data_IF_797238979511
#
_entry.id   IF_797238979511
#
_cell.length_a   1.000
_cell.length_b   1.000
_cell.length_c   1.000
_cell.angle_alpha   90.00
_cell.angle_beta   90.00
_cell.angle_gamma   90.00
#
_symmetry.space_group_name_H-M   'P 1'
#
loop_
_entity.id
_entity.type
_entity.pdbx_description
1 polymer ?
#
# COMPACT_ATOMS: atom_id res chain seq x y z
N UNK A 1 5.97 -13.90 30.33
CA UNK A 1 4.88 -14.53 29.94
C UNK A 1 3.66 -14.27 30.64
N UNK A 2 3.64 -13.57 31.51
CA UNK A 2 1.92 -13.86 32.41
C UNK A 2 1.18 -14.09 31.46
N UNK A 3 0.59 -15.08 31.77
CA UNK A 3 -1.01 -15.48 31.37
C UNK A 3 -2.22 -14.86 32.31
N UNK A 4 -2.72 -13.33 31.68
CA UNK A 4 -4.03 -13.08 32.46
C UNK A 4 -5.66 -13.31 31.39
N UNK A 5 -5.89 -13.69 32.40
CA UNK A 5 -7.99 -13.81 31.63
C UNK A 5 -8.64 -12.52 32.47
N UNK A 6 -9.30 -12.22 31.28
CA UNK A 6 -10.59 -11.19 31.18
C UNK A 6 -11.34 -11.29 30.64
N UNK A 7 -12.93 -10.95 30.42
CA UNK A 7 -14.01 -11.14 30.09
C UNK A 7 -13.96 -10.46 28.91
N UNK A 8 -14.28 -11.15 27.69
CA UNK A 8 -14.51 -11.38 25.99
C UNK A 8 -14.50 -9.50 25.70
N UNK A 9 -15.15 -9.10 26.28
CA UNK A 9 -15.89 -7.50 26.24
C UNK A 9 -14.70 -6.71 26.63
N UNK A 10 -13.44 -7.07 27.81
CA UNK A 10 -12.77 -6.01 28.40
C UNK A 10 -11.45 -6.37 27.12
N UNK A 11 -11.51 -7.86 26.99
CA UNK A 11 -10.59 -8.41 25.88
C UNK A 11 -10.70 -7.74 24.70
N UNK A 12 -11.87 -7.39 23.86
CA UNK A 12 -12.52 -6.73 22.73
C UNK A 12 -12.17 -5.11 22.76
N UNK A 13 -12.17 -4.60 24.07
CA UNK A 13 -12.30 -3.42 24.39
C UNK A 13 -11.00 -2.92 24.11
N UNK A 14 -9.50 -3.89 25.30
CA UNK A 14 -8.21 -3.54 25.19
C UNK A 14 -7.66 -3.74 23.73
N UNK A 15 -8.29 -4.52 23.32
CA UNK A 15 -7.38 -5.01 21.73
C UNK A 15 -8.03 -3.51 21.09
N UNK A 16 -9.23 -3.25 20.96
CA UNK A 16 -9.69 -2.04 20.19
C UNK A 16 -8.96 -0.93 21.09
N UNK A 17 -8.58 -0.59 22.11
CA UNK A 17 -8.07 0.70 22.31
C UNK A 17 -6.69 0.57 22.34
N UNK A 18 -5.68 -0.60 22.09
CA UNK A 18 -4.20 -1.04 21.80
C UNK A 18 -3.94 -0.59 20.72
N UNK A 19 -4.90 -1.21 19.77
CA UNK A 19 -4.90 -1.08 18.04
C UNK A 19 -4.75 0.28 18.18
N UNK A 20 -6.20 1.22 18.36
CA UNK A 20 -6.38 1.79 17.40
C UNK A 20 -5.91 3.56 17.78
N UNK A 21 -5.65 3.56 19.25
CA UNK A 21 -4.64 4.73 20.10
C UNK A 21 -3.24 4.98 19.51
N UNK A 22 -2.31 3.79 18.84
CA UNK A 22 -0.99 4.50 18.55
C UNK A 22 -1.25 4.70 16.74
N UNK A 23 -1.96 4.11 16.43
CA UNK A 23 -2.06 4.65 14.68
C UNK A 23 -3.06 5.58 14.72
N UNK A 24 -4.56 5.94 15.44
CA UNK A 24 -4.99 6.71 15.26
C UNK A 24 -3.83 8.65 15.42
N UNK A 25 -3.58 8.12 16.63
CA UNK A 25 -2.74 9.71 16.87
C UNK A 25 -1.59 9.98 15.99
N UNK A 26 -0.99 8.97 14.83
CA UNK A 26 -0.83 9.44 14.11
C UNK A 26 -1.15 9.51 12.79
N UNK A 27 -1.85 9.09 12.51
CA UNK A 27 -2.97 8.98 11.44
C UNK A 27 -3.94 10.40 11.58
N UNK A 28 -4.03 10.65 12.30
CA UNK A 28 -4.96 11.85 12.87
C UNK A 28 -3.87 13.27 12.68
N UNK A 29 -3.08 13.53 13.17
CA UNK A 29 -1.67 14.32 13.04
C UNK A 29 -1.36 14.43 12.02
N UNK A 30 -1.03 13.25 10.88
CA UNK A 30 -0.70 12.94 9.18
C UNK A 30 -1.70 13.54 8.41
N UNK A 31 -3.14 13.41 8.62
CA UNK A 31 -4.21 13.48 8.23
C UNK A 31 -4.51 15.38 8.36
N UNK A 32 -4.54 15.72 9.54
CA UNK A 32 -4.36 17.04 9.81
C UNK A 32 -3.12 18.17 9.10
N UNK A 33 -2.01 17.39 8.83
CA UNK A 33 -1.02 17.73 7.97
C UNK A 33 -1.18 17.95 6.45
N UNK A 34 -2.10 17.06 6.20
CA UNK A 34 -2.44 17.09 4.69
C UNK A 34 -3.57 18.21 4.24
N UNK A 35 -4.42 18.06 5.09
CA UNK A 35 -5.35 19.32 4.77
C UNK A 35 -5.12 20.42 5.14
N UNK A 36 -4.16 20.53 6.07
CA UNK A 36 -3.54 22.18 6.13
C UNK A 36 -2.51 22.40 4.98
N UNK A 37 -2.01 21.43 4.08
CA UNK A 37 -0.83 21.47 3.36
C UNK A 37 -1.56 21.60 2.06
N UNK A 38 -2.91 21.21 1.82
CA UNK A 38 -3.98 21.29 0.78
C UNK A 38 -4.34 22.16 0.41
N UNK A 39 -4.75 23.20 1.80
CA UNK A 39 -5.61 23.96 2.15
C UNK A 39 -4.37 25.48 1.69
N UNK A 40 -2.91 25.59 2.47
CA UNK A 40 -2.27 26.45 1.91
C UNK A 40 -1.94 26.61 0.32
N UNK A 41 -1.50 25.27 -0.23
CA UNK A 41 -1.62 25.10 -1.83
C UNK A 41 -2.68 25.50 -2.53
N UNK A 42 -3.98 25.36 -2.02
CA UNK A 42 -5.25 26.05 -3.30
C UNK A 42 -5.44 27.42 -3.19
N UNK A 43 -4.48 28.29 -2.50
CA UNK A 43 -3.94 29.28 -2.54
C UNK A 43 -3.07 29.88 -3.92
N UNK A 44 -2.42 28.95 -3.75
CA UNK A 44 -1.12 29.24 -4.58
C UNK A 44 -1.07 28.65 -6.17
N UNK A 45 -2.41 27.94 -6.49
CA UNK A 45 -2.81 27.03 -7.21
C UNK A 45 -2.35 26.98 -8.93
N UNK A 46 -1.44 28.45 -9.67
CA UNK A 46 -1.52 28.76 -10.88
C UNK A 46 -0.14 28.56 -10.84
N UNK A 47 0.81 29.10 -9.75
CA UNK A 47 2.84 28.95 -9.72
C UNK A 47 3.09 27.32 -9.65
N UNK A 48 2.99 26.29 -8.87
CA UNK A 48 3.14 24.97 -8.68
C UNK A 48 3.17 24.06 -9.94
N UNK A 49 2.85 24.36 -10.77
CA UNK A 49 3.01 23.01 -11.87
C UNK A 49 4.45 23.34 -12.87
N UNK A 50 4.72 24.80 -12.44
CA UNK A 50 5.93 25.23 -13.17
C UNK A 50 7.11 24.72 -11.81
N UNK A 51 6.87 25.00 -10.65
CA UNK A 51 7.65 24.75 -9.44
C UNK A 51 8.00 23.33 -9.42
N UNK A 52 7.04 22.45 -9.38
CA UNK A 52 6.67 21.01 -9.47
C UNK A 52 8.12 20.72 -10.46
N UNK A 53 7.95 21.38 -11.79
CA UNK A 53 8.96 20.40 -12.81
C UNK A 53 10.40 21.29 -12.78
N UNK A 54 10.78 22.36 -11.74
CA UNK A 54 11.89 22.90 -11.25
C UNK A 54 12.45 22.42 -10.12
N UNK A 55 11.71 22.16 -9.43
CA UNK A 55 12.26 21.58 -7.86
C UNK A 55 12.66 20.20 -8.16
N UNK A 56 12.36 19.73 -9.61
CA UNK A 56 12.52 18.01 -9.87
C UNK A 56 14.06 18.42 -10.66
N UNK A 57 14.49 19.34 -11.00
CA UNK A 57 15.85 19.43 -12.21
C UNK A 57 16.60 19.83 -11.23
N UNK A 58 16.46 20.76 -10.06
CA UNK A 58 16.98 20.92 -9.11
C UNK A 58 17.12 20.01 -7.92
N UNK A 59 17.89 18.52 -8.22
CA UNK A 59 18.12 17.21 -7.71
C UNK A 59 18.66 17.85 -5.90
N UNK A 60 17.03 18.06 -4.92
CA UNK A 60 17.83 18.19 -3.68
C UNK A 60 16.22 19.49 -2.56
N UNK A 61 15.64 19.42 -3.51
CA UNK A 61 14.68 20.40 -2.43
C UNK A 61 13.12 19.91 -2.35
N UNK A 62 13.55 18.84 -0.64
CA UNK A 62 11.69 18.27 -0.54
C UNK A 62 11.49 19.41 0.44
N UNK A 63 11.46 20.82 0.04
CA UNK A 63 10.84 21.48 0.67
C UNK A 63 9.44 22.35 -0.62
N UNK A 64 9.03 21.71 -2.22
CA UNK A 64 8.42 22.39 -3.04
C UNK A 64 7.31 21.69 -2.02
N UNK A 65 5.65 22.53 -1.81
CA UNK A 65 4.81 21.87 -1.11
C UNK A 65 4.02 20.87 -2.28
N UNK A 66 4.03 20.61 -3.09
CA UNK A 66 3.28 19.60 -3.67
C UNK A 66 4.01 18.46 -3.50
N UNK A 67 5.38 18.74 -3.32
CA UNK A 67 6.36 17.60 -2.94
C UNK A 67 5.73 16.67 -1.24
N UNK A 68 5.90 17.71 -0.42
CA UNK A 68 5.38 17.32 0.72
C UNK A 68 4.04 16.49 0.88
N UNK A 69 2.90 17.34 -0.01
CA UNK A 69 1.59 16.71 0.32
C UNK A 69 1.56 15.58 -0.55
N UNK A 70 2.67 14.76 -1.60
CA UNK A 70 2.62 13.90 -1.92
C UNK A 70 3.11 12.83 -1.54
N UNK A 71 3.99 13.16 -0.69
CA UNK A 71 4.99 12.20 0.65
C UNK A 71 4.22 11.92 1.36
N UNK A 72 3.39 12.90 2.28
CA UNK A 72 2.29 12.27 3.30
C UNK A 72 1.43 11.86 2.94
N UNK A 73 0.88 12.20 1.47
CA UNK A 73 -0.26 10.95 1.10
C UNK A 73 0.21 9.49 0.82
N UNK A 74 1.63 9.25 1.01
CA UNK A 74 2.31 8.00 0.72
C UNK A 74 2.42 7.32 1.62
N UNK A 75 3.21 8.65 2.98
CA UNK A 75 3.40 8.13 4.45
C UNK A 75 2.71 7.61 5.14
N UNK A 76 1.09 8.93 4.99
CA UNK A 76 -0.12 7.89 5.47
C UNK A 76 -0.17 6.46 5.14
N UNK A 77 -0.21 6.13 4.13
CA UNK A 77 -0.93 4.78 3.61
C UNK A 77 0.17 3.80 4.16
N UNK A 78 1.28 4.32 4.28
CA UNK A 78 1.94 2.77 4.27
C UNK A 78 1.76 2.80 6.27
N UNK A 79 2.11 4.00 6.74
CA UNK A 79 1.75 3.42 8.37
C UNK A 79 0.53 3.19 8.61
N UNK A 80 -1.24 3.49 7.90
CA UNK A 80 -2.24 2.91 7.81
C UNK A 80 -1.88 1.61 7.33
N UNK A 81 -1.12 0.90 6.89
CA UNK A 81 -1.16 -0.15 6.21
C UNK A 81 -2.12 -0.44 5.19
N UNK A 82 -2.21 0.62 4.62
CA UNK A 82 -2.94 0.18 3.19
C UNK A 82 -2.47 -0.81 2.11
N UNK A 83 -3.49 -1.40 1.09
CA UNK A 83 -2.96 -1.74 0.51
C UNK A 83 -2.71 -1.60 -1.30
N UNK A 84 -3.63 -0.40 -1.19
CA UNK A 84 -3.68 0.65 -2.25
C UNK A 84 -4.29 2.01 -2.10
N UNK A 85 -3.84 2.84 -2.69
CA UNK A 85 -3.84 4.65 -2.75
C UNK A 85 -4.93 4.62 -4.16
N UNK A 86 -5.63 5.18 -3.98
CA UNK A 86 -6.74 5.95 -4.89
C UNK A 86 -6.90 7.20 -4.82
N UNK A 87 -6.87 8.25 -6.01
CA UNK A 87 -6.55 9.80 -6.25
C UNK A 87 -7.29 9.39 -7.80
N UNK A 88 -8.64 10.15 -6.90
CA UNK A 88 -9.43 10.18 -7.91
C UNK A 88 -9.99 11.35 -7.99
N UNK A 89 -9.83 12.09 -9.72
CA UNK A 89 -10.85 13.61 -9.70
C UNK A 89 -11.96 13.03 -9.38
N UNK A 90 -12.75 13.83 -8.69
CA UNK A 90 -14.43 14.47 -8.91
C UNK A 90 -14.95 15.52 -9.66
N UNK A 91 -15.93 15.88 -9.62
CA UNK A 91 -16.65 17.30 -10.52
C UNK A 91 -15.85 18.51 -9.28
N UNK A 92 -15.97 18.76 -8.19
CA UNK A 92 -15.49 19.55 -7.65
C UNK A 92 -14.24 19.26 -6.72
N UNK A 93 -13.82 17.81 -6.82
CA UNK A 93 -12.48 17.56 -5.30
C UNK A 93 -11.67 16.79 -6.39
N UNK A 94 -10.41 16.20 -5.54
CA UNK A 94 -9.81 15.35 -5.99
C UNK A 94 -10.06 14.33 -4.65
N UNK A 95 -10.66 13.28 -4.47
CA UNK A 95 -10.54 12.57 -3.36
C UNK A 95 -9.48 11.63 -3.33
N UNK A 96 -8.70 11.70 -2.10
CA UNK A 96 -8.25 9.90 -1.87
C UNK A 96 -8.83 8.96 -1.24
N UNK A 97 -8.16 8.16 -1.48
CA UNK A 97 -9.19 7.15 -0.51
C UNK A 97 -7.69 5.53 -0.01
N UNK A 98 -7.51 5.46 0.60
CA UNK A 98 -6.71 3.96 0.65
C UNK A 98 -8.00 2.96 1.04
N UNK A 99 -7.01 1.58 0.48
CA UNK A 99 -7.71 0.29 0.63
C UNK A 99 -7.05 -0.79 1.94
N UNK A 100 -7.62 -0.46 3.23
CA UNK A 100 -7.14 -1.14 4.01
C UNK A 100 -8.20 -2.10 4.29
N UNK A 101 -7.56 -3.63 4.52
CA UNK A 101 -8.22 -4.83 4.63
C UNK A 101 -8.91 -5.10 3.49
N UNK A 102 -8.88 -4.73 2.41
CA UNK A 102 -10.09 -4.99 1.64
C UNK A 102 -10.86 -3.73 1.42
N UNK A 103 -11.11 -2.90 2.33
CA UNK A 103 -11.94 -1.80 2.27
C UNK A 103 -11.53 -0.60 2.29
N UNK A 104 -12.21 0.45 0.99
CA UNK A 104 -11.88 1.80 0.61
C UNK A 104 -12.58 2.46 1.98
N UNK A 105 -11.41 2.92 2.05
CA UNK A 105 -11.49 4.16 3.08
C UNK A 105 -11.58 5.74 2.38
N UNK A 106 -12.53 6.71 2.41
CA UNK A 106 -11.99 8.34 2.03
C UNK A 106 -11.48 8.73 2.94
N UNK A 107 -10.67 9.47 2.90
CA UNK A 107 -9.45 9.99 3.28
C UNK A 107 -9.28 11.48 3.91
N UNK A 108 -8.90 12.02 2.61
CA UNK A 108 -8.89 13.05 2.40
C UNK A 108 -9.63 13.68 1.38
N UNK A 109 -9.67 15.23 0.98
CA UNK A 109 -10.58 16.06 0.06
C UNK A 109 -9.87 17.20 -0.30
N UNK A 110 -8.88 16.85 -1.23
CA UNK A 110 -8.05 17.66 -2.12
C UNK A 110 -8.66 18.73 -3.03
N UNK A 111 -8.80 20.28 -2.88
CA UNK A 111 -9.27 21.09 -3.90
C UNK A 111 -8.94 20.93 -5.52
N UNK A 112 -9.84 20.61 -6.36
CA UNK A 112 -9.64 20.86 -7.93
C UNK A 112 -8.55 20.87 -8.44
N UNK A 113 -8.04 22.35 -8.13
CA UNK A 113 -7.19 23.13 -8.40
C UNK A 113 -5.62 22.30 -8.23
N UNK A 114 -5.64 21.37 -7.32
CA UNK A 114 -4.76 20.36 -7.00
C UNK A 114 -4.59 19.22 -8.04
N UNK A 115 -5.64 19.01 -8.59
CA UNK A 115 -5.58 17.84 -9.28
C UNK A 115 -3.93 17.38 -10.87
N UNK A 116 -3.74 18.37 -11.27
CA UNK A 116 -2.69 18.59 -12.17
C UNK A 116 -1.86 18.66 -11.92
N UNK A 117 -1.21 19.71 -10.75
CA UNK A 117 0.01 19.23 -9.95
C UNK A 117 0.50 18.00 -9.18
N UNK A 118 -0.94 17.16 -8.44
CA UNK A 118 -1.26 15.85 -8.18
C UNK A 118 -0.34 14.90 -9.14
N UNK A 119 -1.23 14.88 -9.98
CA UNK A 119 -0.94 13.69 -11.34
C UNK A 119 0.11 14.29 -12.02
N UNK A 120 0.80 14.99 -12.16
CA UNK A 120 2.20 15.73 -12.60
C UNK A 120 3.16 14.97 -12.09
N UNK A 121 3.04 14.99 -10.47
CA UNK A 121 3.92 14.72 -9.72
C UNK A 121 4.35 13.36 -9.76
N UNK A 122 2.94 12.46 -9.50
CA UNK A 122 3.13 10.87 -9.69
C UNK A 122 3.64 10.38 -10.85
N UNK A 123 3.23 11.06 -11.77
CA UNK A 123 3.53 10.61 -13.14
C UNK A 123 5.60 10.56 -12.97
N UNK A 124 5.74 11.66 -12.65
CA UNK A 124 7.33 11.91 -12.81
C UNK A 124 7.89 10.80 -11.78
N UNK A 125 7.61 10.89 -10.70
CA UNK A 125 8.18 9.92 -9.53
C UNK A 125 7.79 8.35 -10.49
N UNK A 126 7.05 8.36 -11.07
CA UNK A 126 6.99 6.77 -11.67
C UNK A 126 7.28 6.62 -12.49
N UNK A 127 8.26 7.39 -13.44
CA UNK A 127 8.53 7.58 -15.06
C UNK A 127 7.78 7.52 -16.10
N UNK A 128 6.52 7.56 -15.80
CA UNK A 128 5.57 8.02 -16.89
C UNK A 128 6.08 9.35 -18.06
N UNK A 129 4.81 9.03 -19.02
CA UNK A 129 4.85 10.63 -19.71
C UNK A 129 3.78 11.58 -19.30
N UNK A 130 4.16 12.51 -18.88
CA UNK A 130 3.53 13.99 -18.28
C UNK A 130 2.58 14.61 -19.52
N UNK A 131 2.71 14.18 -20.33
CA UNK A 131 1.74 15.36 -21.78
C UNK A 131 0.73 14.42 -22.24
N UNK A 132 1.11 12.67 -22.05
CA UNK A 132 0.19 11.75 -22.96
C UNK A 132 -1.11 12.04 -21.05
N UNK A 133 -2.07 12.19 -21.66
CA UNK A 133 -3.28 12.40 -20.40
C UNK A 133 -4.38 11.72 -20.81
N UNK A 134 -4.39 10.88 -22.73
CA UNK A 134 -5.38 9.96 -22.66
C UNK A 134 -5.64 8.63 -22.93
N UNK A 135 -4.28 8.19 -22.74
CA UNK A 135 -3.97 6.38 -22.94
C UNK A 135 -3.71 6.22 -20.93
N UNK A 136 -3.95 4.95 -20.62
CA UNK A 136 -3.43 4.34 -19.46
C UNK A 136 -1.82 4.57 -19.88
N UNK A 137 -0.87 4.29 -18.66
CA UNK A 137 0.55 4.25 -18.26
C UNK A 137 0.65 3.83 -17.08
N UNK A 138 1.68 2.89 -16.80
CA UNK A 138 2.05 2.18 -15.97
C UNK A 138 3.46 2.10 -15.65
N UNK A 139 3.71 2.48 -14.12
CA UNK A 139 5.12 3.05 -13.84
C UNK A 139 5.28 2.12 -12.64
N UNK A 140 6.24 2.69 -11.90
CA UNK A 140 7.06 1.90 -10.88
C UNK A 140 7.43 3.09 -9.63
N UNK A 141 7.37 3.05 -8.26
CA UNK A 141 7.81 4.22 -7.36
C UNK A 141 9.08 3.21 -6.68
N UNK A 142 10.12 3.25 -6.16
CA UNK A 142 10.81 2.97 -5.21
C UNK A 142 11.07 4.08 -4.12
N UNK A 143 10.68 3.77 -2.78
CA UNK A 143 10.94 4.31 -1.55
C UNK A 143 11.60 4.06 -0.26
N UNK A 144 12.52 4.21 0.35
CA UNK A 144 12.37 4.11 1.60
C UNK A 144 11.74 4.86 2.82
N UNK A 145 11.00 4.05 3.29
CA UNK A 145 9.98 4.48 4.40
C UNK A 145 9.79 3.48 5.55
N UNK A 146 10.02 4.46 6.93
CA UNK A 146 10.62 3.61 7.98
C UNK A 146 11.37 2.83 8.05
N UNK A 147 12.83 3.26 7.33
CA UNK A 147 14.42 2.25 7.11
C UNK A 147 13.41 1.06 6.20
N UNK A 148 12.47 0.80 5.67
CA UNK A 148 12.48 -0.09 4.77
C UNK A 148 12.21 -0.04 2.97
N UNK A 149 12.31 -0.27 2.38
CA UNK A 149 12.29 -0.34 1.06
C UNK A 149 11.01 -0.69 0.18
N UNK A 150 10.46 -0.32 -0.03
CA UNK A 150 8.70 -0.40 -0.58
C UNK A 150 8.96 -0.02 -2.16
N UNK A 151 8.58 -1.14 -2.81
CA UNK A 151 8.23 -0.95 -4.41
C UNK A 151 6.73 -0.87 -4.55
N UNK A 152 6.25 0.34 -5.35
CA UNK A 152 4.99 0.70 -5.75
C UNK A 152 4.65 0.95 -6.97
N UNK A 153 3.29 -0.26 -7.62
CA UNK A 153 3.11 0.05 -8.66
C UNK A 153 2.06 1.32 -8.83
N UNK A 154 2.47 1.70 -9.44
CA UNK A 154 1.08 3.20 -10.30
C UNK A 154 0.81 2.86 -11.73
N UNK A 155 -0.53 3.24 -11.58
CA UNK A 155 -1.17 3.30 -12.84
C UNK A 155 -1.68 4.56 -13.12
N UNK A 156 -1.92 5.25 -14.35
CA UNK A 156 -2.66 6.51 -14.43
C UNK A 156 -3.81 6.30 -15.48
N UNK A 157 -5.26 6.44 -15.10
CA UNK A 157 -6.10 6.22 -15.66
C UNK A 157 -7.06 7.65 -16.24
N UNK A 158 -6.96 7.70 -17.76
CA UNK A 158 -7.83 8.93 -18.48
C UNK A 158 -9.70 8.41 -17.54
N UNK A 159 -9.70 9.63 -17.33
CA UNK A 159 -11.62 9.80 -16.89
C UNK A 159 -11.97 11.30 -17.16
N UNK A 160 -13.31 10.80 -17.17
CA UNK A 160 -14.28 11.84 -17.36
C UNK A 160 -13.84 13.56 -16.57
N UNK A 161 -13.05 13.57 -15.33
CA UNK A 161 -12.85 14.77 -14.59
C UNK A 161 -11.22 14.66 -14.47
N UNK A 162 -10.64 13.92 -15.83
CA UNK A 162 -9.23 14.41 -15.87
C UNK A 162 -8.57 12.67 -15.38
N UNK A 163 -7.53 12.56 -15.15
CA UNK A 163 -6.97 11.34 -15.02
C UNK A 163 -6.88 10.84 -13.63
N UNK A 164 -7.09 9.78 -13.58
CA UNK A 164 -7.18 8.89 -11.84
C UNK A 164 -5.84 8.08 -11.68
N UNK A 165 -5.39 8.57 -10.41
CA UNK A 165 -3.69 7.23 -9.96
C UNK A 165 -4.10 6.63 -9.08
N UNK A 166 -3.44 5.25 -9.23
CA UNK A 166 -3.75 4.33 -7.87
C UNK A 166 -2.42 3.66 -7.85
N UNK A 167 -1.94 3.92 -6.47
CA UNK A 167 -0.49 2.89 -5.86
C UNK A 167 -0.90 1.87 -4.93
N UNK A 168 -0.48 0.64 -6.06
CA UNK A 168 -0.47 -1.08 -5.14
C UNK A 168 1.08 -0.91 -4.51
N UNK A 169 0.49 -0.80 -3.47
CA UNK A 169 1.87 -1.10 -2.43
C UNK A 169 2.26 -2.39 -2.37
N UNK A 170 3.76 -2.67 -2.56
CA UNK A 170 4.23 -3.66 -2.33
C UNK A 170 4.88 -3.79 -0.99
N UNK A 171 4.98 -4.42 -0.20
CA UNK A 171 5.54 -4.73 1.03
C UNK A 171 6.75 -6.03 0.87
N UNK A 172 7.92 -5.61 0.90
CA UNK A 172 8.58 -7.28 0.99
C UNK A 172 8.82 -8.03 2.48
N UNK A 173 8.31 -7.38 3.25
CA UNK A 173 7.99 -8.47 4.59
C UNK A 173 6.87 -9.10 4.60
N UNK A 174 6.34 -8.78 3.56
CA UNK A 174 4.66 -9.95 3.96
C UNK A 174 5.24 -11.48 3.93
N UNK A 175 6.08 -12.04 2.95
CA UNK A 175 6.79 -13.30 2.44
C UNK A 175 7.50 -13.98 3.85
N UNK A 176 8.05 -13.00 5.01
CA UNK A 176 8.64 -13.49 6.47
C UNK A 176 7.60 -13.85 7.25
N UNK A 177 6.00 -14.48 6.51
CA UNK A 177 5.38 -15.22 8.02
C UNK A 177 5.46 -16.78 7.55
N UNK A 178 5.96 -16.69 8.51
CA UNK A 178 6.21 -18.26 8.80
C UNK A 178 5.01 -18.78 8.73
N UNK A 179 4.53 -20.60 8.44
CA UNK A 179 3.45 -21.36 8.41
C UNK A 179 3.02 -20.75 9.83
N UNK A 180 3.78 -20.53 10.79
CA UNK A 180 2.88 -20.77 12.38
C UNK A 180 2.21 -19.41 12.06
N UNK A 181 2.39 -18.44 12.24
CA UNK A 181 2.28 -16.83 11.68
C UNK A 181 1.34 -16.78 11.32
N UNK A 182 0.32 -17.84 10.28
CA UNK A 182 -0.70 -17.62 9.16
C UNK A 182 -2.28 -17.62 10.20
N UNK A 183 -2.09 -17.69 11.59
CA UNK A 183 -3.11 -17.96 12.26
C UNK A 183 -4.23 -19.54 12.46
N UNK A 184 -3.38 -20.25 11.96
CA UNK A 184 -3.82 -21.75 11.93
C UNK A 184 -4.40 -21.92 13.83
N UNK A 185 -5.40 -22.19 14.05
CA UNK A 185 -5.73 -22.83 14.93
C UNK A 185 -4.86 -24.27 15.15
N UNK A 186 -4.32 -25.03 16.23
CA UNK A 186 -3.40 -25.75 16.22
C UNK A 186 -3.79 -27.38 15.43
N UNK A 187 -5.03 -27.73 15.45
CA UNK A 187 -5.25 -28.92 14.96
C UNK A 187 -5.01 -28.59 13.54
N UNK A 188 -5.39 -27.24 13.23
CA UNK A 188 -5.36 -26.89 11.65
C UNK A 188 -4.11 -26.93 10.88
N UNK A 189 -3.14 -25.99 11.59
CA UNK A 189 -2.09 -26.46 11.63
C UNK A 189 -1.42 -27.58 11.36
N UNK A 190 -1.40 -28.59 12.25
CA UNK A 190 -0.97 -29.80 12.03
C UNK A 190 -1.91 -30.69 11.12
N UNK A 191 -3.21 -30.69 10.27
CA UNK A 191 -3.73 -30.84 9.16
C UNK A 191 -3.20 -30.42 8.07
N UNK A 192 -2.89 -28.56 7.57
CA UNK A 192 -2.06 -28.28 7.03
C UNK A 192 -0.89 -28.63 6.61
N UNK A 193 -0.05 -28.99 7.55
CA UNK A 193 1.61 -29.19 7.69
C UNK A 193 1.62 -30.38 6.88
N UNK A 194 0.93 -31.37 7.19
CA UNK A 194 0.33 -32.85 7.44
C UNK A 194 0.10 -32.99 5.40
N UNK A 195 -0.49 -31.95 5.05
CA UNK A 195 -1.32 -32.26 3.76
C UNK A 195 -0.10 -31.83 2.98
N UNK A 196 0.89 -30.63 3.27
CA UNK A 196 1.87 -29.63 2.22
C UNK A 196 3.35 -30.85 2.03
N UNK A 197 3.23 -31.61 3.11
CA UNK A 197 4.69 -32.82 3.19
C UNK A 197 4.08 -34.11 2.47
N UNK A 198 3.25 -34.04 2.10
CA UNK A 198 2.71 -35.41 0.91
C UNK A 198 3.54 -35.64 -0.37
N UNK A 199 4.17 -36.51 -0.71
CA UNK A 199 5.26 -36.60 -1.42
C UNK A 199 4.40 -36.12 -3.16
N UNK A 200 3.22 -36.45 -3.42
CA UNK A 200 2.30 -35.96 -4.09
C UNK A 200 0.69 -35.86 -4.08
N UNK A 201 0.46 -35.04 -4.88
CA UNK A 201 -0.69 -34.54 -4.82
C UNK A 201 -1.09 -33.17 -5.39
N UNK A 202 -2.89 -32.80 -5.47
CA UNK A 202 -3.57 -31.35 -5.25
C UNK A 202 -3.44 -30.77 -4.44
N UNK A 203 -2.72 -29.50 -4.31
CA UNK A 203 -3.83 -29.07 -3.00
C UNK A 203 -3.57 -27.57 -3.37
N UNK A 204 -5.55 -26.96 -3.31
CA UNK A 204 -5.70 -26.09 -3.66
C UNK A 204 -5.97 -24.71 -2.18
N UNK A 205 -5.33 -23.74 -2.31
CA UNK A 205 -5.94 -22.51 -1.56
C UNK A 205 -7.02 -21.80 -2.48
N UNK A 206 -8.31 -21.58 -1.64
CA UNK A 206 -8.89 -20.85 -2.30
C UNK A 206 -9.71 -19.45 -1.22
N UNK A 207 -10.73 -18.72 -2.49
CA UNK A 207 -10.83 -17.89 -1.30
C UNK A 207 -11.34 -16.36 -2.35
N UNK A 208 -11.78 -15.35 -2.05
CA UNK A 208 -11.84 -13.95 -2.81
C UNK A 208 -10.48 -13.36 -2.65
N UNK A 209 -9.97 -12.20 -3.62
CA UNK A 209 -9.13 -11.51 -3.88
C UNK A 209 -8.75 -10.58 -2.14
N UNK A 210 -7.47 -10.84 -2.16
CA UNK A 210 -7.19 -10.17 -1.01
C UNK A 210 -6.94 -10.80 0.42
N UNK A 211 -7.78 -12.35 0.43
CA UNK A 211 -8.04 -13.53 1.46
C UNK A 211 -6.63 -13.78 2.39
N UNK A 212 -5.71 -13.50 1.70
CA UNK A 212 -4.15 -14.40 1.85
C UNK A 212 -3.80 -15.38 1.02
N UNK A 213 -4.68 -15.83 -0.24
CA UNK A 213 -4.23 -16.92 -0.65
C UNK A 213 -2.20 -17.11 -1.40
N UNK A 214 -2.05 -15.87 -1.39
CA UNK A 214 -0.51 -15.75 -1.66
C UNK A 214 0.13 -15.78 -0.98
N UNK A 215 0.15 -15.75 0.37
CA UNK A 215 0.84 -15.50 1.77
C UNK A 215 0.25 -16.74 2.04
N UNK A 216 -0.60 -17.39 1.96
CA UNK A 216 -0.83 -18.50 2.54
C UNK A 216 0.55 -20.02 1.54
N UNK A 217 0.62 -19.80 0.12
CA UNK A 217 1.14 -20.60 -0.76
C UNK A 217 2.81 -20.38 -0.10
N UNK A 218 2.96 -18.75 -0.16
CA UNK A 218 4.37 -18.63 -0.24
C UNK A 218 5.22 -19.43 0.94
N UNK A 219 3.96 -18.85 2.04
CA UNK A 219 4.32 -19.48 3.52
C UNK A 219 4.38 -20.98 3.55
N UNK A 220 3.99 -22.19 2.97
CA UNK A 220 4.08 -23.24 2.19
C UNK A 220 5.16 -23.51 1.79
N UNK A 221 5.63 -23.04 0.37
CA UNK A 221 6.70 -23.14 -0.58
C UNK A 221 8.06 -22.78 0.69
N UNK A 222 7.87 -21.62 1.72
CA UNK A 222 9.48 -21.66 2.51
C UNK A 222 9.19 -22.47 3.12
N UNK A 223 8.66 -23.34 3.80
CA UNK A 223 8.16 -24.26 4.34
C UNK A 223 8.72 -25.41 3.69
N UNK A 224 8.74 -25.62 2.53
CA UNK A 224 9.53 -26.64 1.87
C UNK A 224 10.72 -26.54 1.25
N UNK A 225 10.94 -25.15 1.11
CA UNK A 225 12.17 -24.84 0.27
C UNK A 225 13.64 -25.93 1.60
N UNK A 226 13.94 -26.76 0.81
CA UNK A 226 14.93 -27.48 1.23
C UNK A 226 15.94 -28.14 -0.09
N UNK A 227 16.96 -27.93 0.87
CA UNK A 227 18.06 -28.41 -0.64
C UNK A 227 17.64 -29.86 -1.38
N UNK A 228 17.34 -30.60 -0.76
CA UNK A 228 16.63 -31.94 -1.48
C UNK A 228 15.55 -32.44 -2.16
N UNK A 229 15.05 -30.46 -2.22
CA UNK A 229 13.70 -30.67 -2.89
C UNK A 229 14.22 -29.55 -4.34
N UNK A 230 13.21 -29.86 -5.72
CA UNK A 230 13.23 -28.68 -6.51
C UNK A 230 12.02 -28.27 -6.86
N UNK A 231 11.41 -27.31 -5.98
CA UNK A 231 10.14 -26.10 -6.69
C UNK A 231 10.43 -25.09 -7.86
N UNK A 232 8.88 -25.49 -8.43
CA UNK A 232 9.33 -24.62 -9.96
C UNK A 232 7.88 -24.15 -9.29
N UNK A 233 7.65 -22.73 -10.14
CA UNK A 233 6.41 -21.62 -9.56
C UNK A 233 6.27 -21.64 -11.29
N UNK A 234 5.33 -21.29 -11.32
CA UNK A 234 4.25 -20.21 -12.36
C UNK A 234 3.48 -18.90 -12.13
N UNK A 235 3.60 -17.94 -12.08
CA UNK A 235 3.19 -16.61 -11.75
C UNK A 235 2.51 -15.46 -12.79
N UNK A 236 1.68 -14.97 -12.36
CA UNK A 236 1.78 -13.55 -13.03
C UNK A 236 0.53 -12.49 -12.26
N UNK A 237 1.87 -11.67 -12.04
CA UNK A 237 3.46 -11.99 -12.29
C UNK A 237 3.89 -12.75 -10.76
N UNK A 238 4.92 -12.60 -10.88
CA UNK A 238 5.80 -12.92 -9.64
C UNK A 238 5.18 -12.01 -8.49
N UNK A 239 5.19 -12.75 -6.86
CA UNK A 239 4.77 -11.42 -6.37
C UNK A 239 6.16 -10.97 -5.28
N UNK A 240 6.95 -12.15 -5.17
CA UNK A 240 8.24 -11.94 -4.51
C UNK A 240 9.58 -13.15 -5.05
N UNK A 241 10.29 -13.04 -4.54
CA UNK A 241 11.47 -13.50 -4.84
C UNK A 241 12.00 -14.61 -3.23
N UNK A 242 11.86 -16.18 -3.72
CA UNK A 242 12.65 -16.83 -2.64
C UNK A 242 14.06 -17.04 -3.22
N UNK A 243 14.75 -16.93 -2.30
CA UNK A 243 16.10 -17.61 -2.19
C UNK A 243 16.31 -19.36 -1.82
N UNK A 244 16.61 -19.89 -2.97
CA UNK A 244 16.69 -21.32 -3.45
C UNK A 244 16.07 -22.28 -4.46
#
# INVERSE_FOLDING_TARGET
FECCVANPTKIRSYIQDSFDQTQKEESDRLRHSIDATAAELAEVGHELQAEALRAQVAAGDDDAPIIRLVNLIIDNAYYMRASDIHIEPMSDRVRVRYRIDGVCLERDNIPKTMQAPLVTRFKILSGMDIAEKRLPQDGRIKRVIGGQDIDFRVSSLPGNHGPSVVLRILRPDAVNVGIESLGFEQDNYEQFHKIIKRPNGIFLVTGPTGSGKTTTLYAALQELNKPDKKIITAEDPVEYNFDG
#
